data_IF_827712822728
#
_entry.id   IF_827712822728
#
_cell.length_a   1.000
_cell.length_b   1.000
_cell.length_c   1.000
_cell.angle_alpha   90.00
_cell.angle_beta   90.00
_cell.angle_gamma   90.00
#
_symmetry.space_group_name_H-M   'P 1'
#
loop_
_entity.id
_entity.type
_entity.pdbx_description
1 polymer ?
#
# COMPACT_ATOMS: atom_id res chain seq x y z
N UNK A 1 3.48 -16.98 -8.01
CA UNK A 1 4.18 -15.68 -8.63
C UNK A 1 3.64 -14.46 -8.02
N UNK A 2 3.62 -13.38 -7.99
CA UNK A 2 3.09 -12.29 -7.59
C UNK A 2 3.60 -11.38 -9.04
N UNK A 3 2.85 -10.25 -9.19
CA UNK A 3 3.81 -9.14 -10.28
C UNK A 3 3.39 -8.20 -9.35
N UNK A 4 4.20 -7.48 -8.92
CA UNK A 4 4.33 -5.88 -8.10
C UNK A 4 4.49 -4.72 -8.90
N UNK A 5 3.90 -3.79 -8.72
CA UNK A 5 4.09 -2.50 -9.71
C UNK A 5 3.31 -1.27 -8.33
N UNK A 6 4.34 -0.58 -7.74
CA UNK A 6 3.46 0.39 -7.03
C UNK A 6 3.61 1.65 -7.22
N UNK A 7 2.52 1.81 -7.04
CA UNK A 7 1.57 3.27 -7.03
C UNK A 7 2.57 4.40 -6.20
N UNK A 8 3.07 3.96 -5.26
CA UNK A 8 3.49 5.04 -4.03
C UNK A 8 3.08 5.48 -3.04
N UNK A 9 1.85 7.14 -4.63
CA UNK A 9 1.26 7.89 -3.48
C UNK A 9 0.19 8.51 -4.65
N UNK A 10 -0.56 9.69 -4.05
CA UNK A 10 -1.58 9.77 -4.91
C UNK A 10 -1.73 10.63 -6.11
N UNK A 11 -2.75 10.69 -7.42
CA UNK A 11 -1.92 11.53 -8.17
C UNK A 11 -1.85 12.95 -7.87
N UNK A 12 -2.02 14.10 -7.13
CA UNK A 12 -1.42 15.17 -6.89
C UNK A 12 0.09 15.36 -6.69
N UNK A 13 0.64 14.29 -5.74
CA UNK A 13 1.70 14.49 -4.92
C UNK A 13 2.89 13.10 -5.71
N UNK A 14 2.28 12.62 -7.28
CA UNK A 14 2.92 11.71 -7.86
C UNK A 14 3.79 12.13 -8.62
N UNK A 15 3.81 13.43 -9.22
CA UNK A 15 5.13 13.97 -9.76
C UNK A 15 6.40 14.74 -9.01
N UNK A 16 5.72 15.01 -7.46
CA UNK A 16 6.87 15.63 -6.57
C UNK A 16 7.28 14.19 -6.06
N UNK A 17 6.77 13.36 -5.42
CA UNK A 17 7.81 12.08 -4.57
C UNK A 17 7.43 10.94 -6.00
N UNK A 18 7.87 10.89 -7.73
CA UNK A 18 8.33 10.36 -8.56
C UNK A 18 8.43 10.79 -10.03
N UNK A 19 9.58 11.62 -9.72
CA UNK A 19 9.39 12.42 -11.26
C UNK A 19 10.27 11.40 -11.72
N UNK A 20 9.09 11.82 -13.35
CA UNK A 20 9.50 11.58 -14.82
C UNK A 20 8.39 10.02 -15.02
N UNK A 21 7.60 9.52 -13.63
CA UNK A 21 6.38 8.42 -13.72
C UNK A 21 4.83 9.80 -14.13
N UNK A 22 4.39 8.44 -14.52
CA UNK A 22 3.06 8.85 -14.84
C UNK A 22 2.18 7.62 -13.96
N UNK A 23 1.20 8.42 -13.20
CA UNK A 23 0.03 7.88 -12.72
C UNK A 23 -0.99 6.91 -13.44
N UNK A 24 -1.23 7.66 -14.36
CA UNK A 24 -2.03 6.51 -15.29
C UNK A 24 -1.67 5.23 -16.17
N UNK A 25 -0.28 5.54 -16.72
CA UNK A 25 0.35 4.48 -17.15
C UNK A 25 1.26 3.30 -15.77
N UNK A 26 1.08 3.47 -14.69
CA UNK A 26 1.33 2.59 -13.52
C UNK A 26 0.01 1.67 -13.55
N UNK A 27 -1.08 2.13 -13.71
CA UNK A 27 -2.24 1.67 -13.46
C UNK A 27 -2.88 0.41 -14.85
N UNK A 28 -2.13 1.52 -16.10
CA UNK A 28 -2.33 0.62 -17.45
C UNK A 28 -1.35 -0.51 -17.45
N UNK A 29 -0.10 -0.35 -16.90
CA UNK A 29 0.50 -1.37 -16.71
C UNK A 29 -0.05 -3.17 -15.91
N UNK A 30 -0.23 -2.46 -14.64
CA UNK A 30 -0.82 -3.33 -13.90
C UNK A 30 -2.53 -4.18 -14.59
N UNK A 31 -3.24 -3.40 -15.39
CA UNK A 31 -4.50 -3.62 -16.06
C UNK A 31 -4.13 -4.54 -16.96
N UNK A 32 -3.36 -4.30 -18.27
CA UNK A 32 -2.41 -4.97 -19.06
C UNK A 32 -1.64 -6.53 -18.91
N UNK A 33 -0.96 -6.47 -17.43
CA UNK A 33 -0.65 -7.32 -17.21
C UNK A 33 -1.70 -8.51 -16.73
N UNK A 34 -2.64 -7.81 -15.88
CA UNK A 34 -3.74 -8.89 -15.69
C UNK A 34 -4.20 -9.92 -16.61
N UNK A 35 -4.61 -8.88 -17.51
CA UNK A 35 -5.67 -9.20 -18.70
C UNK A 35 -4.39 -10.51 -19.52
N UNK A 36 -3.24 -10.07 -19.95
CA UNK A 36 -2.63 -11.20 -20.37
C UNK A 36 -1.91 -12.64 -19.67
N UNK A 37 -2.15 -12.42 -18.18
CA UNK A 37 -1.53 -13.53 -16.96
C UNK A 37 -2.42 -13.51 -15.99
N UNK A 38 -3.92 -14.07 -16.27
CA UNK A 38 -5.08 -13.84 -15.20
C UNK A 38 -4.61 -14.25 -13.96
N UNK A 39 -4.05 -15.53 -13.90
CA UNK A 39 -3.59 -16.58 -13.17
C UNK A 39 -2.00 -16.14 -12.31
N UNK A 40 -1.86 -14.76 -12.53
CA UNK A 40 -1.09 -14.68 -11.53
C UNK A 40 -1.73 -13.08 -10.59
N UNK A 41 -1.19 -13.38 -9.77
CA UNK A 41 -1.82 -12.31 -8.78
C UNK A 41 -1.17 -11.00 -9.19
N UNK A 42 -1.84 -10.07 -8.85
CA UNK A 42 -1.55 -8.54 -8.94
C UNK A 42 -1.68 -7.35 -7.77
N UNK A 43 -0.10 -7.04 -7.32
CA UNK A 43 -0.14 -6.18 -6.04
C UNK A 43 0.48 -4.82 -6.42
N UNK A 44 0.11 -4.13 -5.94
CA UNK A 44 0.79 -2.62 -5.39
C UNK A 44 0.64 -1.95 -4.28
N UNK A 45 1.52 -0.67 -3.86
CA UNK A 45 1.60 -0.55 -2.71
C UNK A 45 1.75 1.22 -2.25
N UNK A 46 1.06 1.87 -1.34
CA UNK A 46 0.85 2.99 -1.02
C UNK A 46 2.09 3.37 0.33
N UNK A 47 2.35 4.65 0.23
CA UNK A 47 3.24 5.00 1.59
C UNK A 47 2.41 6.42 2.00
N UNK A 48 2.07 6.55 3.33
CA UNK A 48 0.96 7.14 3.61
C UNK A 48 1.79 8.20 4.20
N UNK A 49 1.81 9.61 4.80
CA UNK A 49 2.51 10.51 5.57
C UNK A 49 2.83 11.84 5.07
N UNK A 50 2.65 11.72 3.39
CA UNK A 50 3.46 12.47 2.73
C UNK A 50 2.55 14.04 2.37
N UNK A 51 1.55 14.12 2.89
CA UNK A 51 0.72 14.94 3.03
C UNK A 51 -0.57 14.88 1.82
N UNK A 52 -0.60 13.55 2.07
CA UNK A 52 -2.04 13.06 1.05
C UNK A 52 -3.44 12.93 2.21
N UNK A 53 -4.37 12.94 1.73
CA UNK A 53 -5.88 12.89 2.17
C UNK A 53 -6.42 11.71 2.39
N UNK A 54 -6.66 11.14 3.67
CA UNK A 54 -7.58 9.88 3.21
C UNK A 54 -8.37 9.32 1.94
N UNK A 55 -9.20 10.23 1.79
CA UNK A 55 -10.37 10.44 0.80
C UNK A 55 -9.21 9.97 -0.40
N UNK A 56 -7.77 11.16 -0.65
CA UNK A 56 -7.27 10.26 -1.94
C UNK A 56 -6.59 9.27 -1.89
N UNK A 57 -6.11 8.92 -0.54
CA UNK A 57 -6.03 7.31 -0.56
C UNK A 57 -7.21 6.36 -0.96
N UNK A 58 -8.31 6.35 -0.24
CA UNK A 58 -9.28 5.73 -0.68
C UNK A 58 -9.58 5.56 -1.88
N UNK A 59 -9.56 6.85 -2.96
CA UNK A 59 -9.86 6.90 -4.70
C UNK A 59 -8.76 5.93 -5.03
N UNK A 60 -7.11 6.27 -4.33
CA UNK A 60 -6.30 5.01 -4.94
C UNK A 60 -6.81 3.98 -5.04
N UNK A 61 -7.22 3.69 -4.16
CA UNK A 61 -8.09 2.00 -3.93
C UNK A 61 -8.81 2.02 -5.29
N UNK A 62 -10.16 2.52 -4.68
CA UNK A 62 -11.24 2.60 -6.02
C UNK A 62 -10.47 2.29 -7.46
N UNK A 63 -8.89 3.01 -7.77
CA UNK A 63 -8.36 3.37 -9.08
C UNK A 63 -7.58 1.56 -9.14
N UNK A 64 -7.11 1.04 -8.46
CA UNK A 64 -6.88 0.44 -8.38
C UNK A 64 -7.23 -1.30 -8.57
N UNK A 65 -8.53 -1.04 -7.85
CA UNK A 65 -9.81 -2.42 -8.20
C UNK A 65 -10.46 -2.49 -9.43
N UNK A 66 -10.46 -0.88 -9.55
CA UNK A 66 -10.81 -0.97 -11.43
C UNK A 66 -10.21 -1.00 -12.59
N UNK A 67 -8.73 -1.62 -11.97
CA UNK A 67 -7.53 -2.16 -12.54
C UNK A 67 -7.52 -2.82 -12.52
N UNK A 68 -8.18 -4.42 -11.73
CA UNK A 68 -8.40 -5.72 -11.25
C UNK A 68 -7.03 -5.88 -10.43
N UNK A 69 -6.52 -4.86 -9.72
CA UNK A 69 -5.01 -5.16 -8.80
C UNK A 69 -5.59 -6.09 -7.50
N UNK A 70 -5.39 -7.04 -7.46
CA UNK A 70 -5.55 -8.29 -6.53
C UNK A 70 -5.10 -8.19 -5.18
N UNK A 71 -3.99 -7.19 -4.90
CA UNK A 71 -3.69 -6.81 -3.12
C UNK A 71 -3.00 -5.39 -3.22
N UNK A 72 -3.19 -4.95 -2.09
CA UNK A 72 -2.39 -3.55 -1.69
C UNK A 72 -1.80 -4.13 -0.60
N UNK A 73 -0.65 -3.28 -0.56
CA UNK A 73 0.27 -2.88 0.56
C UNK A 73 0.08 -1.30 0.61
N UNK A 74 -0.38 -0.88 2.18
CA UNK A 74 -0.31 0.54 2.84
C UNK A 74 0.21 0.94 4.16
N UNK A 75 1.61 1.34 3.89
CA UNK A 75 2.42 1.34 4.91
C UNK A 75 3.13 2.86 5.29
N UNK A 76 3.52 3.50 6.52
CA UNK A 76 4.15 4.47 6.88
C UNK A 76 5.43 4.90 6.10
N UNK A 77 5.25 6.20 5.07
CA UNK A 77 6.94 7.04 5.12
C UNK A 77 7.09 7.33 6.58
N UNK A 78 8.81 6.71 5.84
CA UNK A 78 9.31 6.89 6.86
C UNK A 78 10.84 7.42 6.01
N UNK A 79 11.17 8.96 6.79
CA UNK A 79 12.00 9.33 5.79
C UNK A 79 13.71 9.05 5.96
N UNK A 80 13.72 8.48 4.95
CA UNK A 80 15.27 7.70 4.96
C UNK A 80 16.45 8.65 5.49
N UNK A 81 16.49 10.23 4.93
CA UNK A 81 17.31 10.70 5.43
C UNK A 81 16.97 12.46 5.01
N UNK A 82 17.79 13.53 6.04
CA UNK A 82 17.14 14.56 5.64
C UNK A 82 17.17 15.58 4.11
N UNK A 83 17.21 14.70 3.18
CA UNK A 83 17.39 15.17 1.96
C UNK A 83 16.30 14.57 1.24
N UNK A 84 15.64 13.44 1.57
CA UNK A 84 14.21 13.09 1.18
C UNK A 84 12.81 13.95 1.88
N UNK A 85 11.88 14.28 0.84
CA UNK A 85 10.66 14.33 1.65
C UNK A 85 10.46 14.29 3.27
N UNK A 86 9.74 15.69 4.05
CA UNK A 86 9.89 15.36 5.24
C UNK A 86 8.73 14.43 5.26
N UNK A 87 8.54 14.18 6.76
CA UNK A 87 7.08 13.44 6.93
C UNK A 87 6.33 14.18 7.22
N UNK A 88 5.04 14.57 6.78
CA UNK A 88 3.63 15.22 6.69
C UNK A 88 3.09 15.05 8.09
N UNK A 89 2.98 13.41 8.07
CA UNK A 89 2.13 13.20 9.19
C UNK A 89 2.75 11.63 9.56
N UNK A 90 1.80 10.96 10.89
CA UNK A 90 1.85 10.07 10.92
C UNK A 90 1.21 9.92 11.76
N UNK A 91 0.14 8.76 10.47
CA UNK A 91 -0.97 8.31 10.46
C UNK A 91 -1.66 6.98 11.52
N UNK A 92 -2.29 7.54 12.36
CA UNK A 92 -2.96 6.98 13.37
C UNK A 92 -3.01 5.38 12.75
N UNK A 93 -2.76 4.24 14.09
CA UNK A 93 -3.06 2.46 13.43
C UNK A 93 -4.67 2.94 13.10
N UNK A 94 -5.60 3.17 13.60
CA UNK A 94 -7.11 3.34 13.16
C UNK A 94 -7.02 3.67 11.76
N UNK A 95 -6.74 4.71 11.15
CA UNK A 95 -6.74 4.91 9.79
C UNK A 95 -5.78 4.05 9.11
N UNK A 96 -5.08 3.41 9.39
CA UNK A 96 -4.62 2.19 8.73
C UNK A 96 -5.73 0.84 8.54
N UNK A 97 -6.31 0.77 10.05
CA UNK A 97 -8.01 -0.07 9.78
C UNK A 97 -8.69 0.14 8.90
N UNK A 98 -9.10 1.59 9.41
CA UNK A 98 -10.21 1.94 8.18
C UNK A 98 -9.91 1.43 6.65
N UNK A 99 -8.34 1.95 6.28
CA UNK A 99 -8.01 1.54 5.33
C UNK A 99 -7.99 -0.51 4.50
N UNK A 100 -7.87 -0.81 5.60
CA UNK A 100 -8.07 -2.10 5.53
C UNK A 100 -9.20 -2.69 4.87
N UNK A 101 -10.32 -2.37 6.02
CA UNK A 101 -11.68 -2.50 6.07
C UNK A 101 -12.14 -2.10 5.00
N UNK A 102 -11.53 -0.83 4.32
CA UNK A 102 -12.09 0.03 2.95
C UNK A 102 -11.72 -1.14 1.95
N UNK A 103 -10.68 -1.65 1.84
CA UNK A 103 -10.05 -2.32 1.08
C UNK A 103 -10.88 -3.45 0.71
N UNK A 104 -11.03 -4.38 1.50
CA UNK A 104 -11.79 -5.81 1.65
C UNK A 104 -13.01 -5.64 1.27
N UNK A 105 -14.03 -4.27 1.47
CA UNK A 105 -14.92 -4.31 0.74
C UNK A 105 -14.81 -3.77 -0.50
N UNK A 106 -13.85 -3.38 -0.63
CA UNK A 106 -13.92 -3.12 -2.41
C UNK A 106 -12.99 -4.33 -3.15
N UNK A 107 -13.22 -5.38 -2.49
CA UNK A 107 -13.29 -7.07 -2.90
C UNK A 107 -11.18 -6.73 -3.61
N UNK A 108 -10.66 -6.32 -2.39
CA UNK A 108 -9.00 -7.05 -2.43
C UNK A 108 -8.92 -8.25 -1.67
N UNK A 109 -8.09 -9.37 -2.64
CA UNK A 109 -7.82 -10.35 -2.02
C UNK A 109 -7.17 -10.38 -0.71
N UNK A 110 -5.84 -9.44 -0.79
CA UNK A 110 -5.15 -9.29 0.55
C UNK A 110 -4.80 -7.94 0.72
N UNK A 111 -5.26 -7.33 2.11
CA UNK A 111 -5.10 -6.07 2.36
C UNK A 111 -4.03 -5.76 3.62
N UNK A 112 -2.65 -5.05 3.66
CA UNK A 112 -1.75 -5.32 4.46
C UNK A 112 -2.03 -3.71 4.91
N UNK A 113 -2.32 -3.33 5.88
CA UNK A 113 -2.43 -1.76 5.94
C UNK A 113 -1.83 -1.79 7.36
N UNK A 114 -0.93 -0.96 7.14
CA UNK A 114 -0.27 -0.32 8.99
C UNK A 114 0.84 0.33 9.06
N UNK A 115 1.13 0.83 10.16
CA UNK A 115 2.62 1.39 10.38
C UNK A 115 4.03 0.87 9.16
N UNK A 116 4.06 -0.36 10.23
CA UNK A 116 5.65 -1.23 9.68
C UNK A 116 5.47 -2.05 8.86
N UNK A 117 4.02 -1.74 7.47
CA UNK A 117 3.73 -3.00 6.22
C UNK A 117 4.50 -2.39 5.10
N UNK A 118 5.50 -3.54 4.82
CA UNK A 118 6.58 -2.77 3.50
C UNK A 118 6.29 -3.82 2.70
N UNK A 119 6.66 -3.42 1.32
CA UNK A 119 6.08 -4.38 0.07
C UNK A 119 6.61 -5.70 0.01
N UNK A 120 7.39 -5.40 0.26
CA UNK A 120 8.41 -6.96 0.38
C UNK A 120 8.33 -7.77 1.65
N UNK A 121 8.49 -7.54 3.14
CA UNK A 121 8.21 -7.96 4.69
C UNK A 121 7.22 -9.02 4.13
N UNK A 122 6.64 -8.99 3.56
CA UNK A 122 5.29 -10.20 3.91
C UNK A 122 4.77 -10.77 3.01
N UNK A 123 5.71 -10.94 2.03
CA UNK A 123 5.74 -11.89 0.64
C UNK A 123 5.81 -13.28 1.29
N UNK A 124 6.97 -13.60 2.28
CA UNK A 124 7.34 -14.51 2.75
C UNK A 124 6.35 -14.77 3.74
N UNK A 125 5.71 -14.59 4.81
CA UNK A 125 4.63 -14.72 6.02
C UNK A 125 3.02 -14.76 4.43
N UNK A 126 3.12 -14.61 4.07
CA UNK A 126 1.99 -14.53 3.02
C UNK A 126 2.06 -16.15 2.37
N UNK A 127 3.19 -16.62 1.78
CA UNK A 127 3.78 -18.09 1.87
C UNK A 127 3.52 -18.88 2.97
N UNK A 128 3.50 -18.23 4.06
CA UNK A 128 3.26 -18.97 5.22
C UNK A 128 1.97 -19.46 5.77
N UNK A 129 1.30 -18.70 5.26
CA UNK A 129 -0.24 -18.99 5.16
C UNK A 129 -0.63 -17.82 7.12
N UNK A 130 0.18 -16.89 7.28
CA UNK A 130 0.03 -16.69 8.98
C UNK A 130 -0.78 -15.29 8.32
N UNK A 131 -1.58 -14.40 9.32
CA UNK A 131 -2.07 -13.61 9.48
C UNK A 131 -1.22 -12.17 9.41
N UNK A 132 -0.17 -11.34 8.45
CA UNK A 132 0.27 -10.45 8.49
C UNK A 132 -0.07 -9.29 9.53
N UNK A 133 -1.36 -9.20 9.66
CA UNK A 133 -2.17 -8.00 10.83
C UNK A 133 -2.07 -8.38 12.34
N UNK A 134 -1.99 -9.51 12.36
CA UNK A 134 -1.84 -10.18 13.79
C UNK A 134 -0.73 -10.42 14.23
N UNK A 135 0.87 -10.44 13.31
CA UNK A 135 2.15 -9.80 13.75
C UNK A 135 2.59 -8.44 13.67
N UNK A 136 1.67 -7.34 13.16
CA UNK A 136 1.45 -6.26 13.45
C UNK A 136 1.49 -5.50 14.38
N UNK A 137 0.17 -6.11 14.79
CA UNK A 137 -0.80 -6.01 16.70
C UNK A 137 0.15 -6.24 17.60
N UNK A 138 1.01 -7.90 17.17
CA UNK A 138 1.74 -7.77 18.73
C UNK A 138 3.02 -7.31 18.69
N UNK A 139 3.59 -6.67 17.68
CA UNK A 139 4.53 -5.77 17.64
C UNK A 139 4.57 -4.43 18.15
N UNK A 140 3.35 -3.99 18.39
CA UNK A 140 3.01 -2.77 18.75
C UNK A 140 2.79 -2.47 20.23
N UNK A 141 2.18 -3.58 20.46
CA UNK A 141 2.02 -4.19 21.84
C UNK A 141 3.85 -4.24 22.76
N UNK A 142 4.32 -4.67 22.31
CA UNK A 142 5.66 -4.36 22.89
C UNK A 142 6.91 -3.52 23.28
N UNK A 143 6.00 -2.46 22.48
CA UNK A 143 6.87 -1.01 22.64
C UNK A 143 6.58 -0.31 23.55
N UNK A 144 5.66 -0.73 24.38
CA UNK A 144 4.82 0.39 25.77
C UNK A 144 5.43 -0.02 27.22
N UNK A 145 6.48 -1.15 26.90
CA UNK A 145 7.62 -1.49 28.01
C UNK A 145 8.42 -1.32 28.41
N UNK A 146 8.81 -0.31 28.19
CA UNK A 146 10.26 0.61 28.87
C UNK A 146 10.43 1.45 28.74
#
# INVERSE_FOLDING_TARGET
DVFNHNLENVPRLYKAIRPGSDYQWSLDLLKRYKERMPHVATKSGLMVGLGETNEEVMAVMRDLRAHQVDMITIGQYLQPSKQHAPVDRFVHPDEFEQFRHFGEELGFVNVASGPMVRSSYHADLQHKGEDVNAVHKASLNHTDAH
#
